data_IF_196951975498
#
_entry.id   IF_196951975498
#
_cell.length_a   1.000
_cell.length_b   1.000
_cell.length_c   1.000
_cell.angle_alpha   90.00
_cell.angle_beta   90.00
_cell.angle_gamma   90.00
#
_symmetry.space_group_name_H-M   'P 1'
#
loop_
_entity.id
_entity.type
_entity.pdbx_description
1 polymer ?
#
# COMPACT_ATOMS: atom_id res chain seq x y z
N UNK A 1 -27.45 20.58 -19.22
CA UNK A 1 -25.71 21.07 -18.08
C UNK A 1 -25.61 19.82 -18.74
N UNK A 2 -24.22 20.18 -19.44
CA UNK A 2 -23.44 18.98 -20.71
C UNK A 2 -21.95 19.14 -19.27
N UNK A 3 -21.77 17.91 -18.84
CA UNK A 3 -20.22 17.33 -18.86
C UNK A 3 -19.74 16.85 -19.45
N UNK A 4 -18.96 17.41 -20.19
CA UNK A 4 -17.99 17.17 -21.25
C UNK A 4 -17.16 15.85 -21.20
N UNK A 5 -17.55 14.71 -21.87
CA UNK A 5 -16.97 13.31 -21.73
C UNK A 5 -15.33 13.30 -21.87
N UNK A 6 -14.81 14.66 -22.98
CA UNK A 6 -13.03 14.44 -22.80
C UNK A 6 -12.00 14.63 -22.23
N UNK A 7 -12.57 14.17 -20.57
CA UNK A 7 -11.33 14.97 -19.19
C UNK A 7 -10.69 12.79 -19.08
N UNK A 8 -11.17 11.60 -19.71
CA UNK A 8 -10.36 10.51 -19.21
C UNK A 8 -10.23 9.60 -20.47
N UNK A 9 -9.28 10.12 -20.86
CA UNK A 9 -7.56 9.78 -21.49
C UNK A 9 -8.34 8.77 -23.03
N UNK A 10 -7.81 9.10 -24.23
CA UNK A 10 -8.44 8.27 -25.25
C UNK A 10 -7.33 6.89 -25.30
N UNK A 11 -8.50 6.10 -25.89
CA UNK A 11 -8.17 5.10 -27.17
C UNK A 11 -7.00 4.56 -27.24
N UNK A 12 -6.54 3.54 -26.17
CA UNK A 12 -5.26 2.45 -26.35
C UNK A 12 -5.94 1.39 -26.93
N UNK A 13 -6.33 1.61 -28.09
CA UNK A 13 -6.12 0.44 -28.92
C UNK A 13 -5.36 -0.25 -29.46
N UNK A 14 -4.90 -1.31 -28.96
CA UNK A 14 -3.87 -2.00 -29.25
C UNK A 14 -3.91 -3.19 -30.48
N UNK A 15 -4.28 -2.83 -31.71
CA UNK A 15 -4.30 -3.43 -32.84
C UNK A 15 -2.85 -3.63 -33.64
N UNK A 16 -2.68 -5.14 -33.07
CA UNK A 16 -1.37 -5.58 -34.25
C UNK A 16 -0.39 -6.27 -33.37
N UNK A 17 -0.16 -6.20 -32.28
CA UNK A 17 1.09 -6.72 -31.50
C UNK A 17 1.19 -7.97 -30.85
N UNK A 18 1.54 -8.39 -31.91
CA UNK A 18 1.72 -10.33 -31.50
C UNK A 18 3.11 -9.87 -30.29
N UNK A 19 2.77 -10.37 -29.26
CA UNK A 19 3.67 -10.37 -27.82
C UNK A 19 4.10 -9.47 -26.87
N UNK A 20 2.55 -8.94 -26.33
CA UNK A 20 2.95 -7.80 -24.94
C UNK A 20 3.38 -8.69 -23.70
N UNK A 21 4.19 -8.69 -23.35
CA UNK A 21 5.57 -8.96 -21.92
C UNK A 21 5.08 -8.25 -20.91
N UNK A 22 4.06 -8.57 -19.69
CA UNK A 22 3.65 -7.50 -18.71
C UNK A 22 4.75 -8.23 -17.51
N UNK A 23 5.28 -7.05 -16.81
CA UNK A 23 5.97 -7.69 -15.49
C UNK A 23 5.55 -7.09 -14.27
N UNK A 24 5.34 -7.67 -13.62
CA UNK A 24 5.07 -7.33 -12.17
C UNK A 24 6.02 -7.08 -11.56
N UNK A 25 6.43 -5.48 -11.46
CA UNK A 25 7.19 -5.27 -10.09
C UNK A 25 6.63 -5.44 -8.60
N UNK A 26 7.56 -5.95 -8.11
CA UNK A 26 7.24 -5.96 -6.04
C UNK A 26 7.49 -4.62 -5.74
N UNK A 27 6.09 -4.81 -4.73
CA UNK A 27 6.03 -3.38 -4.04
C UNK A 27 7.44 -3.54 -3.48
N UNK A 28 7.97 -2.29 -3.53
CA UNK A 28 8.81 -1.66 -2.27
C UNK A 28 8.31 -0.61 -1.85
N UNK A 29 8.66 -0.96 -0.10
CA UNK A 29 7.63 0.04 0.67
C UNK A 29 8.83 1.21 1.32
N UNK A 30 10.23 1.37 0.72
CA UNK A 30 10.76 2.44 1.13
C UNK A 30 11.06 3.52 -0.07
N UNK A 31 11.38 4.55 0.64
CA UNK A 31 12.01 5.59 -0.35
C UNK A 31 13.30 5.35 -0.63
N UNK A 32 14.41 4.65 0.44
CA UNK A 32 16.07 4.50 0.08
C UNK A 32 15.95 3.83 -1.45
N UNK A 33 16.89 4.35 -2.00
CA UNK A 33 17.84 3.81 -3.09
C UNK A 33 18.41 2.02 -2.69
N UNK A 34 17.66 1.31 -3.02
CA UNK A 34 18.52 -0.10 -2.58
C UNK A 34 19.35 -1.40 -3.86
N UNK A 35 20.43 -1.29 -3.48
CA UNK A 35 20.85 -1.96 -4.31
C UNK A 35 21.80 -2.98 -3.27
N UNK A 36 22.95 -3.95 -3.82
CA UNK A 36 23.43 -5.13 -2.71
C UNK A 36 24.41 -4.93 -2.06
N UNK A 37 24.97 -3.91 -1.87
CA UNK A 37 25.41 -2.98 -0.79
C UNK A 37 24.41 -2.22 0.47
N UNK A 38 22.94 -2.50 0.38
CA UNK A 38 22.18 -1.82 1.55
C UNK A 38 21.86 -2.56 2.49
N UNK A 39 21.73 -2.22 3.77
CA UNK A 39 21.31 -2.98 5.02
C UNK A 39 20.20 -2.93 5.15
N UNK A 40 19.68 -4.59 5.69
CA UNK A 40 18.32 -4.46 5.99
C UNK A 40 18.01 -4.57 7.30
N UNK A 41 16.64 -4.52 7.79
CA UNK A 41 15.69 -3.80 6.72
C UNK A 41 16.04 -2.46 7.22
N UNK A 42 15.15 -2.44 5.80
CA UNK A 42 14.83 -0.29 5.53
C UNK A 42 13.44 0.10 6.13
N UNK A 43 13.53 1.36 7.08
CA UNK A 43 12.02 1.81 7.09
C UNK A 43 11.40 1.89 5.76
N UNK A 44 10.33 1.90 5.82
CA UNK A 44 9.01 2.14 4.81
C UNK A 44 7.67 2.01 5.24
N UNK A 45 6.60 2.49 4.46
CA UNK A 45 5.33 2.85 4.93
C UNK A 45 4.78 1.90 3.73
N UNK A 46 3.16 1.38 4.30
CA UNK A 46 2.70 0.61 3.72
C UNK A 46 1.20 1.20 3.99
N UNK A 47 0.61 1.30 2.67
CA UNK A 47 -1.31 1.65 2.99
C UNK A 47 -1.89 0.99 3.60
N UNK A 48 -2.78 1.33 4.32
CA UNK A 48 -3.52 0.66 5.44
C UNK A 48 -4.98 1.40 5.34
N UNK A 49 -6.15 0.76 5.87
CA UNK A 49 -7.12 0.98 6.73
C UNK A 49 -7.24 1.14 7.79
N UNK A 50 -7.03 2.20 8.43
CA UNK A 50 -7.85 2.49 10.01
C UNK A 50 -9.14 1.62 10.31
N UNK A 51 -9.37 0.63 10.90
CA UNK A 51 -10.58 -0.10 11.79
C UNK A 51 -11.64 0.50 12.78
N UNK A 52 -10.49 0.38 13.84
CA UNK A 52 -10.42 1.24 15.02
C UNK A 52 -10.01 1.87 15.68
N UNK A 53 -10.43 2.83 17.05
CA UNK A 53 -9.34 3.36 17.89
C UNK A 53 -9.72 2.39 18.80
N UNK A 54 -8.72 2.65 20.30
CA UNK A 54 -9.45 2.11 21.98
C UNK A 54 -8.31 2.84 22.63
N UNK A 55 -8.53 2.55 23.99
CA UNK A 55 -7.22 2.93 24.77
C UNK A 55 -7.32 1.36 25.79
N UNK A 56 -6.04 0.71 25.82
CA UNK A 56 -5.58 -0.88 26.13
C UNK A 56 -5.92 -0.22 28.00
N UNK A 57 -5.71 -1.63 28.57
CA UNK A 57 -5.74 -1.88 29.41
C UNK A 57 -4.36 -0.82 30.43
N UNK A 58 -3.30 -0.94 29.94
CA UNK A 58 -2.14 0.03 30.60
C UNK A 58 -2.42 1.50 30.17
N UNK A 59 -3.63 1.74 29.40
CA UNK A 59 -4.06 3.26 28.85
C UNK A 59 -3.35 3.70 28.06
N UNK A 60 -2.78 3.46 27.25
CA UNK A 60 -2.25 2.99 25.91
C UNK A 60 -2.73 3.70 24.97
N UNK A 61 -3.30 4.54 24.15
CA UNK A 61 -3.93 4.72 22.74
C UNK A 61 -3.53 3.83 21.87
N UNK A 62 -4.27 2.98 21.02
CA UNK A 62 -3.78 1.49 20.34
C UNK A 62 -4.86 1.88 19.43
N UNK A 63 -4.04 1.67 17.84
CA UNK A 63 -4.86 1.52 16.53
C UNK A 63 -4.87 0.69 15.92
N UNK A 64 -6.38 0.08 15.71
CA UNK A 64 -6.49 -1.31 14.74
C UNK A 64 -6.46 -0.87 13.28
N UNK A 65 -5.55 -1.36 12.86
CA UNK A 65 -5.46 -1.32 11.47
C UNK A 65 -5.66 -2.64 10.72
N UNK A 66 -5.68 -2.80 8.85
CA UNK A 66 -6.24 -3.73 8.21
C UNK A 66 -5.50 -3.23 7.10
N UNK A 67 -4.50 -4.33 6.71
CA UNK A 67 -3.38 -3.62 5.16
C UNK A 67 -3.71 -4.56 3.73
N UNK A 68 -4.68 -5.67 4.21
CA UNK A 68 -5.49 -6.36 2.98
C UNK A 68 -6.08 -5.58 1.74
N UNK A 69 -6.47 -4.10 2.56
CA UNK A 69 -6.94 -3.03 1.22
C UNK A 69 -5.58 -2.16 1.84
N UNK A 70 -5.74 -1.34 0.19
CA UNK A 70 -5.73 -1.18 -0.82
C UNK A 70 -4.89 -2.32 -1.45
N UNK A 71 -3.64 -2.62 -0.72
CA UNK A 71 -2.52 -3.36 -1.99
C UNK A 71 -2.40 -4.73 -1.25
N UNK A 72 -3.58 -5.42 -0.16
CA UNK A 72 -3.23 -7.16 0.04
C UNK A 72 -1.89 -7.42 0.76
N UNK A 73 -1.53 -6.41 1.27
CA UNK A 73 -0.13 -6.90 2.36
C UNK A 73 -0.47 -7.95 3.35
N UNK A 74 0.64 -9.01 3.65
CA UNK A 74 -0.13 -9.74 4.61
C UNK A 74 1.24 -10.20 5.27
N UNK A 75 0.94 -10.92 6.42
CA UNK A 75 2.25 -11.37 7.26
C UNK A 75 2.56 -12.96 6.34
N UNK A 76 3.75 -13.12 6.50
CA UNK A 76 4.30 -15.19 5.72
C UNK A 76 2.59 -16.17 6.54
N UNK A 77 2.39 -15.79 7.45
CA UNK A 77 1.18 -16.43 8.27
C UNK A 77 -0.58 -16.34 8.36
N UNK A 78 -0.30 -15.08 6.42
CA UNK A 78 -1.49 -14.63 6.04
C UNK A 78 -2.21 -13.49 7.22
N UNK A 79 -1.81 -12.81 7.86
CA UNK A 79 -2.05 -11.78 8.81
C UNK A 79 -2.03 -10.52 8.72
N UNK A 80 -3.47 -9.77 8.32
CA UNK A 80 -3.40 -8.36 7.74
C UNK A 80 -3.97 -7.36 8.61
N UNK A 81 -4.11 -7.73 10.03
CA UNK A 81 -5.10 -7.01 11.13
C UNK A 81 -3.85 -7.22 11.90
N UNK A 82 -3.42 -5.80 12.38
CA UNK A 82 -2.80 -4.86 14.02
C UNK A 82 -2.80 -3.95 14.16
N UNK A 83 -2.49 -4.57 15.72
CA UNK A 83 -2.92 -3.15 16.41
C UNK A 83 -1.36 -2.40 16.48
N UNK A 84 -1.43 -1.10 16.06
CA UNK A 84 -0.38 -0.21 16.68
C UNK A 84 -0.43 0.95 17.18
N UNK A 85 0.47 1.50 17.66
CA UNK A 85 0.70 2.79 18.29
C UNK A 85 0.19 3.86 17.06
N UNK A 86 -0.22 5.13 17.83
CA UNK A 86 -0.36 5.98 16.66
C UNK A 86 0.78 7.03 15.93
N UNK A 87 2.06 6.75 16.63
CA UNK A 87 3.34 7.38 16.14
C UNK A 87 4.18 6.55 14.80
N UNK A 88 2.90 5.47 14.78
CA UNK A 88 3.52 3.97 13.46
C UNK A 88 2.64 4.32 12.72
N UNK A 89 1.33 5.27 12.48
CA UNK A 89 0.58 5.81 11.80
C UNK A 89 0.70 7.01 10.88
N UNK A 90 0.91 7.43 10.04
CA UNK A 90 1.09 8.71 8.81
C UNK A 90 -0.24 8.29 8.15
N UNK A 91 -0.43 10.22 7.87
CA UNK A 91 -1.68 10.80 7.30
C UNK A 91 -0.51 10.90 5.70
N UNK A 92 -0.85 10.62 4.44
CA UNK A 92 -0.22 10.85 3.13
C UNK A 92 -0.87 11.71 2.43
#
# INVERSE_FOLDING_TARGET
>A
MTTNPDLLKPDLKMHGIKNLWFMIKFPIFTKEYLDSNSKYPQPGIIACLKIKEFVDKDGRRIITINTEKPWAVETIDGIYQFDILPNQLTEI
#
